data_IF_426948111540
#
_entry.id   IF_426948111540
#
_cell.length_a   1.000
_cell.length_b   1.000
_cell.length_c   1.000
_cell.angle_alpha   90.00
_cell.angle_beta   90.00
_cell.angle_gamma   90.00
#
_symmetry.space_group_name_H-M   'P 1'
#
loop_
_entity.id
_entity.type
_entity.pdbx_description
1 polymer ?
#
# COMPACT_ATOMS: atom_id res chain seq x y z
N UNK A 1 12.09 27.18 24.45
CA UNK A 1 11.21 28.19 23.51
C UNK A 1 10.87 27.26 22.74
N UNK A 2 10.45 26.95 22.02
CA UNK A 2 9.87 26.17 20.74
C UNK A 2 9.66 27.75 19.78
N UNK A 3 11.17 27.25 18.26
CA UNK A 3 10.76 28.53 17.85
C UNK A 3 9.29 28.22 16.74
N UNK A 4 8.72 29.81 16.96
CA UNK A 4 7.60 29.87 16.01
C UNK A 4 7.76 28.70 14.62
N UNK A 5 7.12 27.40 13.72
CA UNK A 5 7.39 27.32 12.90
C UNK A 5 6.95 28.61 11.94
N UNK A 6 7.70 29.10 11.18
CA UNK A 6 6.86 29.44 9.57
C UNK A 6 6.21 28.35 9.08
N UNK A 7 5.11 29.05 9.04
CA UNK A 7 3.50 27.93 8.11
C UNK A 7 4.40 28.11 6.56
N UNK A 8 4.56 26.76 6.72
CA UNK A 8 5.34 26.30 5.43
C UNK A 8 4.00 26.12 4.08
N UNK A 9 4.30 27.17 3.02
CA UNK A 9 3.75 27.38 2.59
C UNK A 9 2.69 25.91 1.17
N UNK A 10 1.50 25.98 1.64
CA UNK A 10 1.02 24.59 1.23
C UNK A 10 1.94 24.17 -0.11
N UNK A 11 2.05 23.42 -1.19
CA UNK A 11 2.36 22.59 -1.90
C UNK A 11 1.05 22.83 -3.17
N UNK A 12 1.22 23.29 -3.87
CA UNK A 12 0.00 23.42 -5.37
C UNK A 12 0.56 22.24 -6.71
N UNK A 13 -0.30 21.70 -7.01
CA UNK A 13 0.32 20.75 -8.13
C UNK A 13 0.88 21.13 -9.39
N UNK A 14 1.40 22.83 -10.18
CA UNK A 14 1.56 22.89 -10.66
C UNK A 14 3.23 22.86 -10.31
N UNK A 15 3.67 23.56 -8.53
CA UNK A 15 4.86 23.42 -8.03
C UNK A 15 5.66 21.75 -8.33
N UNK A 16 5.09 20.40 -8.25
CA UNK A 16 5.23 19.49 -8.61
C UNK A 16 5.51 19.28 -9.63
N UNK A 17 4.55 19.81 -11.37
CA UNK A 17 5.56 19.71 -12.31
C UNK A 17 6.55 20.46 -13.35
N UNK A 18 6.67 21.28 -12.48
CA UNK A 18 8.01 22.08 -12.46
C UNK A 18 9.03 21.73 -12.50
N UNK A 19 10.28 22.04 -13.22
CA UNK A 19 11.67 21.49 -13.03
C UNK A 19 12.20 23.05 -12.39
N UNK A 20 13.03 22.88 -11.22
CA UNK A 20 12.90 21.82 -10.46
C UNK A 20 11.42 21.46 -9.74
N UNK A 21 11.55 20.59 -9.45
CA UNK A 21 9.90 19.89 -8.21
C UNK A 21 10.57 20.35 -7.30
N UNK A 22 9.04 21.27 -6.39
CA UNK A 22 9.46 21.45 -4.98
C UNK A 22 9.67 20.72 -4.38
N UNK A 23 9.26 19.66 -4.75
CA UNK A 23 9.77 18.34 -3.47
C UNK A 23 10.95 18.14 -3.26
N UNK A 24 11.63 17.64 -4.81
CA UNK A 24 12.66 17.12 -4.46
C UNK A 24 13.49 17.73 -3.27
N UNK A 25 13.99 18.51 -3.17
CA UNK A 25 14.98 19.66 -2.17
C UNK A 25 14.47 18.77 -0.84
N UNK A 26 13.49 18.01 -0.57
CA UNK A 26 13.00 17.26 0.40
C UNK A 26 13.68 15.48 0.56
N UNK A 27 14.35 15.50 -0.41
CA UNK A 27 14.70 14.04 -1.04
C UNK A 27 15.84 13.79 -1.07
N UNK A 28 16.81 14.71 -0.85
CA UNK A 28 18.41 14.88 -0.88
C UNK A 28 19.21 13.61 -1.11
N UNK A 29 18.83 12.92 0.28
CA UNK A 29 19.52 11.34 0.60
C UNK A 29 19.20 10.82 -1.10
N UNK A 30 18.24 10.62 -1.44
CA UNK A 30 17.85 9.42 -2.13
C UNK A 30 18.16 10.43 -3.41
N UNK A 31 18.43 11.52 -4.15
CA UNK A 31 19.29 12.38 -5.03
C UNK A 31 17.46 12.52 -5.97
N UNK A 32 16.78 12.32 -5.76
CA UNK A 32 15.58 12.15 -6.73
C UNK A 32 15.68 13.18 -7.90
N UNK A 33 16.00 14.46 -8.04
CA UNK A 33 16.06 15.60 -8.73
C UNK A 33 17.29 14.96 -9.89
N UNK A 34 18.33 13.91 -9.75
CA UNK A 34 18.99 13.64 -10.22
C UNK A 34 18.74 12.48 -10.90
N UNK A 35 17.63 11.79 -10.83
CA UNK A 35 17.46 10.29 -10.81
C UNK A 35 16.13 10.12 -11.83
N UNK A 36 15.74 8.90 -13.06
CA UNK A 36 14.84 8.84 -13.45
C UNK A 36 14.07 7.70 -12.73
N UNK A 37 13.83 7.95 -11.44
CA UNK A 37 12.79 6.96 -10.66
C UNK A 37 11.42 6.34 -10.81
N UNK A 38 11.18 5.88 -11.48
CA UNK A 38 10.19 5.30 -12.40
C UNK A 38 9.34 3.47 -11.80
N UNK A 39 9.60 3.44 -10.30
CA UNK A 39 9.45 2.51 -9.31
C UNK A 39 8.18 2.99 -7.96
N UNK A 40 7.85 3.85 -8.37
CA UNK A 40 6.97 4.68 -7.12
C UNK A 40 6.14 3.70 -7.05
N UNK A 41 5.45 3.03 -7.73
CA UNK A 41 4.32 1.85 -7.44
C UNK A 41 4.74 0.51 -6.66
N UNK A 42 5.93 0.32 -6.80
CA UNK A 42 6.91 -0.43 -6.31
C UNK A 42 7.87 -0.35 -4.34
N UNK A 43 8.80 1.05 -5.00
CA UNK A 43 8.56 1.66 -3.81
C UNK A 43 9.26 2.99 -4.41
N UNK A 44 8.84 3.84 -3.43
CA UNK A 44 8.96 5.43 -3.28
C UNK A 44 10.43 5.77 -2.40
N UNK A 45 10.84 6.86 -2.59
CA UNK A 45 11.87 7.61 -2.24
C UNK A 45 11.70 8.30 -1.01
N UNK A 46 12.18 7.81 0.08
CA UNK A 46 11.40 8.66 1.18
C UNK A 46 12.03 9.91 1.80
N UNK A 47 11.33 10.94 2.23
CA UNK A 47 11.88 12.26 2.28
C UNK A 47 12.76 12.05 3.71
N UNK A 48 13.95 13.60 3.24
CA UNK A 48 15.15 13.50 4.47
C UNK A 48 14.43 13.40 6.06
N UNK A 49 13.49 14.02 6.56
CA UNK A 49 12.98 13.82 8.13
C UNK A 49 12.70 12.38 8.15
N UNK A 50 12.50 11.19 7.18
CA UNK A 50 12.88 9.97 7.68
C UNK A 50 14.23 9.27 8.32
N UNK A 51 15.19 9.94 7.59
CA UNK A 51 16.25 9.73 8.43
C UNK A 51 16.50 10.55 9.77
N UNK A 52 16.37 11.62 9.77
CA UNK A 52 15.76 12.33 11.30
C UNK A 52 15.48 10.78 12.18
N UNK A 53 14.03 10.68 11.60
CA UNK A 53 13.13 9.47 12.56
C UNK A 53 13.82 8.64 13.00
N UNK A 54 14.30 8.06 12.20
CA UNK A 54 15.85 7.03 12.73
C UNK A 54 16.85 6.87 13.31
N UNK A 55 17.24 8.27 13.43
CA UNK A 55 18.16 8.97 14.49
C UNK A 55 17.66 9.11 15.70
N UNK A 56 16.29 9.63 15.76
CA UNK A 56 15.87 9.75 17.22
C UNK A 56 15.57 8.35 18.01
N UNK A 57 14.80 7.28 17.14
CA UNK A 57 14.69 6.05 17.94
C UNK A 57 16.20 5.51 18.48
N UNK A 58 17.35 5.27 17.78
CA UNK A 58 18.64 5.27 18.35
C UNK A 58 18.94 6.34 19.60
N UNK A 59 18.45 7.43 19.69
CA UNK A 59 18.55 8.31 20.94
C UNK A 59 18.30 8.01 21.89
N UNK A 60 16.74 7.97 21.80
CA UNK A 60 15.60 7.44 22.14
C UNK A 60 15.96 6.15 23.15
N UNK A 61 16.62 5.23 22.63
CA UNK A 61 16.87 3.69 23.38
C UNK A 61 18.46 3.80 23.70
N UNK A 62 19.31 4.99 23.55
CA UNK A 62 20.79 5.02 24.03
C UNK A 62 20.29 5.45 25.31
N UNK A 63 19.11 6.57 25.58
CA UNK A 63 18.93 7.44 26.85
C UNK A 63 17.84 7.00 27.80
N UNK A 64 17.10 5.64 27.03
CA UNK A 64 15.91 5.03 27.99
C UNK A 64 15.99 3.71 28.04
N UNK A 65 16.40 2.84 27.18
CA UNK A 65 17.27 1.32 27.64
C UNK A 65 15.90 0.96 27.68
N UNK A 66 15.45 0.33 28.55
CA UNK A 66 13.94 -0.57 28.95
C UNK A 66 12.71 0.49 28.73
N UNK A 67 12.66 1.41 29.11
CA UNK A 67 11.70 2.71 29.59
C UNK A 67 11.70 3.12 28.27
N UNK A 68 12.98 2.61 27.24
CA UNK A 68 11.80 3.43 25.86
C UNK A 68 9.92 3.22 25.57
N UNK A 69 10.15 1.48 26.18
CA UNK A 69 8.62 1.41 25.39
C UNK A 69 7.86 2.53 25.52
N UNK A 70 7.72 3.41 26.31
CA UNK A 70 6.24 4.09 26.71
C UNK A 70 6.50 4.99 25.68
N UNK A 71 7.85 5.68 24.93
CA UNK A 71 7.96 6.40 23.82
C UNK A 71 7.23 5.86 22.78
N UNK A 72 7.69 4.41 22.21
CA UNK A 72 7.61 3.55 21.27
C UNK A 72 6.36 3.62 21.25
N UNK A 73 5.55 3.37 22.37
CA UNK A 73 4.15 3.19 21.80
C UNK A 73 3.48 4.78 21.41
N UNK A 74 3.71 5.45 21.85
CA UNK A 74 3.25 6.94 21.41
C UNK A 74 3.64 7.46 19.83
N UNK A 75 4.67 6.90 19.58
CA UNK A 75 5.30 6.93 18.16
C UNK A 75 4.26 6.12 17.86
N UNK A 76 4.15 5.02 17.55
CA UNK A 76 2.85 4.16 17.21
C UNK A 76 1.64 4.34 16.69
N UNK A 77 1.22 5.03 18.24
CA UNK A 77 -0.10 5.96 17.88
C UNK A 77 0.00 7.21 16.96
N UNK A 78 0.87 7.56 16.95
CA UNK A 78 1.16 8.71 15.45
C UNK A 78 0.68 8.24 14.22
N UNK A 79 1.73 7.19 14.23
CA UNK A 79 1.38 6.03 12.93
C UNK A 79 0.23 5.53 12.83
N UNK A 80 -0.57 5.16 13.50
CA UNK A 80 -1.60 4.64 13.86
C UNK A 80 -3.19 5.95 12.92
N UNK A 81 -2.87 7.23 13.93
CA UNK A 81 -3.29 8.33 13.88
C UNK A 81 -3.05 8.54 12.02
N UNK A 82 -2.37 8.22 11.95
CA UNK A 82 -1.69 8.36 9.82
C UNK A 82 -2.30 7.89 9.34
N UNK A 83 -2.41 6.77 9.47
CA UNK A 83 -3.19 5.33 8.56
C UNK A 83 -4.38 5.43 8.53
N UNK A 84 -5.04 6.05 9.88
CA UNK A 84 -6.88 6.32 9.98
C UNK A 84 -6.52 7.58 9.10
N UNK A 85 -6.65 8.60 9.01
CA UNK A 85 -6.68 9.40 8.04
C UNK A 85 -6.37 9.22 7.00
N UNK A 86 -5.57 8.44 6.18
CA UNK A 86 -5.49 7.85 4.82
C UNK A 86 -6.66 6.57 4.66
N UNK A 87 -7.10 6.35 5.43
CA UNK A 87 -8.29 5.35 5.41
C UNK A 87 -9.43 6.32 5.53
N UNK A 88 -9.70 7.97 5.44
CA UNK A 88 -10.83 8.74 5.48
C UNK A 88 -11.46 8.81 6.60
N UNK A 89 -10.64 8.25 7.82
CA UNK A 89 -11.25 8.86 8.88
C UNK A 89 -11.82 7.90 9.21
N UNK A 90 -12.20 5.78 8.54
CA UNK A 90 -12.92 4.89 9.23
C UNK A 90 -13.03 4.18 11.09
N UNK A 91 -13.79 4.21 11.41
CA UNK A 91 -13.62 3.74 12.87
C UNK A 91 -12.77 2.45 12.95
N UNK A 92 -12.52 1.94 14.19
CA UNK A 92 -12.07 0.87 14.34
C UNK A 92 -10.57 0.71 15.13
N UNK A 93 -9.88 -0.36 14.59
CA UNK A 93 -8.18 -0.31 15.83
C UNK A 93 -7.21 -0.92 14.40
N UNK A 94 -6.39 -0.05 14.65
CA UNK A 94 -5.18 0.19 13.64
C UNK A 94 -4.11 -0.57 14.19
N UNK A 95 -3.98 -1.90 14.29
CA UNK A 95 -3.11 -2.75 14.16
C UNK A 95 -1.57 -2.80 13.68
N UNK A 96 -0.70 -2.82 13.87
CA UNK A 96 1.06 -2.49 13.37
C UNK A 96 1.83 -3.80 13.40
N UNK A 97 2.25 -4.00 12.25
CA UNK A 97 3.41 -5.24 12.08
C UNK A 97 4.24 -4.89 11.19
N UNK A 98 5.23 -5.55 10.97
CA UNK A 98 6.38 -5.18 10.02
C UNK A 98 6.20 -5.64 8.65
N UNK A 99 5.06 -6.41 8.41
CA UNK A 99 4.87 -6.55 7.00
C UNK A 99 3.44 -7.36 6.87
N UNK A 100 2.48 -6.84 5.90
CA UNK A 100 1.11 -7.40 5.73
C UNK A 100 1.19 -8.97 5.53
N UNK A 101 1.75 -9.32 5.25
CA UNK A 101 2.21 -11.05 5.46
C UNK A 101 1.56 -11.32 7.05
N UNK A 102 2.53 -10.94 7.86
CA UNK A 102 2.15 -10.80 9.35
C UNK A 102 0.93 -10.75 9.79
N UNK A 103 0.39 -9.59 9.09
CA UNK A 103 -0.98 -9.27 9.43
C UNK A 103 -2.18 -10.29 9.03
N UNK A 104 -2.18 -10.80 7.51
CA UNK A 104 -2.68 -11.60 6.94
C UNK A 104 -3.12 -13.26 7.97
N UNK A 105 -1.95 -13.39 8.14
CA UNK A 105 -1.64 -14.73 8.62
C UNK A 105 -2.76 -14.48 10.07
N UNK A 106 -2.32 -13.96 10.78
CA UNK A 106 -2.43 -13.27 11.97
C UNK A 106 -4.50 -13.51 11.73
N UNK A 107 -4.55 -12.37 10.92
CA UNK A 107 -6.49 -12.67 10.70
C UNK A 107 -6.72 -14.25 10.55
N UNK A 108 -6.01 -14.52 9.21
CA UNK A 108 -6.62 -16.10 9.19
C UNK A 108 -6.47 -17.06 10.14
N UNK A 109 -5.71 -17.05 11.20
CA UNK A 109 -5.63 -17.64 12.77
C UNK A 109 -7.03 -16.94 13.43
N UNK A 110 -7.49 -15.95 13.24
CA UNK A 110 -8.59 -15.56 14.31
C UNK A 110 -9.96 -16.06 13.40
N UNK A 111 -9.68 -16.27 12.26
CA UNK A 111 -11.13 -17.06 11.65
C UNK A 111 -11.76 -18.71 12.06
N UNK A 112 -12.85 -19.03 11.73
CA UNK A 112 -13.20 -20.26 11.97
C UNK A 112 -13.16 -21.14 11.01
N UNK A 113 -12.07 -21.29 10.11
CA UNK A 113 -11.71 -21.93 9.26
C UNK A 113 -11.75 -23.55 9.32
N UNK A 114 -11.90 -24.19 10.45
CA UNK A 114 -12.54 -25.40 10.45
C UNK A 114 -13.95 -25.77 9.90
N UNK A 115 -14.68 -24.76 10.89
CA UNK A 115 -16.16 -24.77 10.73
C UNK A 115 -16.70 -24.11 9.29
N UNK A 116 -16.01 -23.18 8.57
CA UNK A 116 -16.38 -22.59 7.56
C UNK A 116 -14.88 -22.25 6.55
N UNK A 117 -14.23 -23.89 5.71
CA UNK A 117 -13.14 -23.69 5.38
C UNK A 117 -13.02 -23.28 3.99
N UNK A 118 -14.11 -22.54 3.81
CA UNK A 118 -13.92 -21.43 2.51
C UNK A 118 -13.29 -20.36 2.37
N UNK A 119 -12.15 -19.46 1.83
CA UNK A 119 -12.17 -18.76 1.20
C UNK A 119 -11.95 -18.42 -0.45
N UNK A 120 -13.13 -16.99 -0.47
CA UNK A 120 -12.72 -16.58 -1.46
C UNK A 120 -11.61 -15.16 -1.77
N UNK A 121 -11.35 -15.12 -2.91
CA UNK A 121 -10.24 -14.40 -3.28
C UNK A 121 -9.98 -14.47 -4.99
N UNK A 122 -9.14 -13.61 -5.50
CA UNK A 122 -9.14 -13.62 -6.77
C UNK A 122 -7.71 -13.96 -7.56
N UNK A 123 -7.95 -14.11 -8.73
CA UNK A 123 -6.37 -14.04 -9.45
C UNK A 123 -5.53 -13.50 -9.68
N UNK A 124 -5.93 -12.04 -9.01
CA UNK A 124 -5.08 -11.09 -9.02
C UNK A 124 -4.13 -10.46 -7.94
N UNK A 125 -4.72 -11.39 -7.04
CA UNK A 125 -4.17 -10.42 -5.71
C UNK A 125 -2.40 -10.82 -6.06
N UNK A 126 -1.67 -10.15 -5.16
CA UNK A 126 -0.32 -9.69 -5.02
C UNK A 126 0.11 -11.11 -3.88
N UNK A 127 1.54 -11.34 -4.35
CA UNK A 127 1.97 -12.80 -4.05
C UNK A 127 1.90 -12.71 -2.47
N UNK A 128 2.06 -12.03 -1.74
CA UNK A 128 1.86 -12.19 0.04
C UNK A 128 0.24 -12.64 0.45
N UNK A 129 -0.83 -12.03 -0.20
CA UNK A 129 -2.38 -13.24 -0.19
C UNK A 129 -1.79 -14.19 -1.05
N UNK A 130 -1.79 -14.32 -2.13
CA UNK A 130 -1.77 -15.07 -3.17
C UNK A 130 -1.08 -16.51 -2.89
N UNK A 131 0.08 -16.42 -2.45
CA UNK A 131 1.11 -17.70 -1.83
C UNK A 131 0.88 -18.23 -0.57
N UNK A 132 -0.09 -17.81 0.30
CA UNK A 132 -0.44 -17.75 1.61
C UNK A 132 -1.81 -18.43 1.35
N UNK A 133 -2.64 -18.16 0.48
CA UNK A 133 -3.85 -19.14 0.16
C UNK A 133 -3.48 -20.32 -0.63
N UNK A 134 -2.70 -20.18 -1.53
CA UNK A 134 -2.47 -21.79 -2.16
C UNK A 134 -1.59 -22.87 -1.28
N UNK A 135 -1.08 -22.36 -0.10
CA UNK A 135 -0.32 -23.13 0.63
C UNK A 135 -1.22 -23.71 1.60
N UNK A 136 -2.13 -23.36 2.15
CA UNK A 136 -3.26 -23.84 2.59
C UNK A 136 -4.59 -23.85 1.90
N UNK A 137 -4.18 -23.89 0.68
CA UNK A 137 -5.25 -24.84 -0.23
C UNK A 137 -4.44 -26.51 -0.41
N UNK A 138 -3.19 -26.47 0.01
CA UNK A 138 -2.79 -27.56 0.19
C UNK A 138 -2.99 -28.31 1.32
N UNK A 139 -3.55 -27.70 2.26
CA UNK A 139 -3.53 -27.96 3.77
C UNK A 139 -4.61 -28.39 4.02
N UNK A 140 -6.01 -28.42 2.85
CA UNK A 140 -7.20 -28.49 2.75
C UNK A 140 -8.55 -27.31 2.84
N UNK A 141 -7.75 -25.76 2.97
CA UNK A 141 -8.58 -24.51 2.62
C UNK A 141 -9.05 -24.43 1.50
N UNK A 142 -10.49 -24.45 1.32
CA UNK A 142 -10.83 -24.15 -0.03
C UNK A 142 -10.95 -22.90 -0.42
N UNK A 143 -10.07 -22.65 -1.23
CA UNK A 143 -9.64 -21.45 -2.19
C UNK A 143 -10.08 -21.35 -3.14
N UNK A 144 -11.59 -20.40 -3.54
CA UNK A 144 -12.20 -20.16 -4.46
C UNK A 144 -11.49 -19.00 -5.24
N UNK A 145 -10.83 -19.17 -6.32
CA UNK A 145 -10.00 -17.94 -7.23
C UNK A 145 -10.97 -17.51 -8.08
N UNK A 146 -11.56 -16.15 -8.05
CA UNK A 146 -12.42 -15.25 -9.08
C UNK A 146 -11.31 -14.54 -9.83
N UNK A 147 -11.50 -14.87 -11.03
CA UNK A 147 -11.02 -14.26 -12.25
C UNK A 147 -10.88 -12.59 -12.29
N UNK A 148 -9.95 -11.56 -11.83
CA UNK A 148 -9.59 -10.62 -11.88
C UNK A 148 -10.50 -9.28 -12.80
N UNK A 149 -10.53 -10.13 -14.38
CA UNK A 149 -10.93 -9.46 -15.25
C UNK A 149 -12.25 -10.34 -15.82
N UNK A 150 -12.94 -9.15 -16.24
CA UNK A 150 -12.78 -7.73 -16.11
C UNK A 150 -12.78 -7.04 -14.72
N UNK A 151 -12.35 -6.42 -14.63
CA UNK A 151 -12.52 -5.52 -13.25
C UNK A 151 -14.08 -4.83 -13.06
N UNK A 152 -14.38 -4.36 -13.75
CA UNK A 152 -15.89 -3.71 -13.61
C UNK A 152 -16.91 -4.85 -13.12
N UNK A 153 -16.74 -6.22 -13.57
CA UNK A 153 -17.87 -6.18 -13.07
C UNK A 153 -17.59 -7.63 -11.72
N UNK A 154 -16.57 -7.38 -11.84
CA UNK A 154 -15.52 -8.01 -10.24
C UNK A 154 -16.00 -8.26 -9.27
N UNK A 155 -16.52 -7.33 -8.60
CA UNK A 155 -16.93 -6.95 -7.46
C UNK A 155 -18.42 -7.85 -7.45
N UNK A 156 -19.28 -8.05 -8.42
CA UNK A 156 -20.23 -8.56 -8.12
C UNK A 156 -20.15 -10.09 -8.41
N UNK A 157 -19.36 -10.61 -9.20
CA UNK A 157 -18.45 -11.95 -9.43
C UNK A 157 -18.27 -13.04 -7.98
N UNK A 158 -17.71 -11.71 -7.39
CA UNK A 158 -16.95 -12.11 -5.95
C UNK A 158 -18.67 -12.34 -4.96
N UNK A 159 -19.26 -10.78 -4.71
CA UNK A 159 -20.39 -10.96 -3.66
C UNK A 159 -21.50 -12.52 -4.01
N UNK A 160 -21.29 -12.68 -5.44
CA UNK A 160 -21.88 -14.34 -6.20
C UNK A 160 -21.47 -15.68 -5.53
N UNK A 161 -20.20 -15.38 -5.26
CA UNK A 161 -19.33 -16.47 -4.66
C UNK A 161 -19.16 -16.44 -3.61
N UNK A 162 -19.87 -16.11 -2.43
CA UNK A 162 -19.96 -15.75 -1.16
C UNK A 162 -20.95 -17.22 -0.73
N UNK A 163 -20.49 -17.78 0.13
CA UNK A 163 -21.96 -18.70 0.90
C UNK A 163 -21.71 -19.12 2.23
N UNK A 164 -22.74 -19.84 2.92
CA UNK A 164 -22.60 -20.02 4.55
C UNK A 164 -21.08 -20.71 4.69
N UNK A 165 -20.50 -21.81 3.99
CA UNK A 165 -19.19 -22.40 4.11
C UNK A 165 -18.16 -20.94 3.94
N UNK A 166 -18.35 -19.84 3.68
CA UNK A 166 -17.03 -18.76 3.54
C UNK A 166 -16.77 -17.75 4.59
N UNK A 167 -15.25 -18.14 5.07
CA UNK A 167 -15.41 -17.82 6.33
C UNK A 167 -14.59 -16.29 5.95
N UNK A 168 -14.10 -15.65 4.99
CA UNK A 168 -13.30 -14.70 4.16
C UNK A 168 -13.32 -14.82 2.97
N UNK A 169 -13.29 -13.36 2.40
CA UNK A 169 -12.97 -12.82 1.35
C UNK A 169 -11.86 -12.10 1.62
N UNK A 170 -10.89 -12.03 0.20
CA UNK A 170 -9.49 -11.54 0.28
C UNK A 170 -10.00 -10.43 -1.12
N UNK A 171 -9.25 -9.31 -1.12
CA UNK A 171 -9.56 -8.54 -2.65
C UNK A 171 -8.77 -7.24 -1.80
N UNK A 172 -7.74 -6.91 -3.41
CA UNK A 172 -6.97 -5.91 -3.87
C UNK A 172 -8.30 -4.71 -3.99
N UNK A 173 -8.30 -3.68 -3.42
CA UNK A 173 -8.59 -2.28 -4.23
C UNK A 173 -7.89 -1.69 -5.40
N UNK A 174 -7.04 -2.12 -5.34
CA UNK A 174 -6.22 -1.72 -7.03
C UNK A 174 -5.22 -2.84 -7.17
N UNK A 175 -5.50 -3.53 -8.36
CA UNK A 175 -4.51 -4.38 -8.82
C UNK A 175 -3.26 -4.00 -8.76
N UNK A 176 -2.27 -4.79 -8.65
CA UNK A 176 -0.94 -4.53 -8.87
C UNK A 176 -0.23 -4.83 -9.98
N UNK A 177 -1.02 -5.14 -10.81
CA UNK A 177 -0.24 -5.80 -12.28
C UNK A 177 -1.34 -4.67 -13.25
N UNK A 178 -2.12 -3.74 -13.17
CA UNK A 178 -2.97 -3.31 -13.88
C UNK A 178 -3.15 -1.24 -13.94
N UNK A 179 -2.81 -1.27 -12.80
CA UNK A 179 -3.35 -0.17 -11.62
C UNK A 179 -4.51 -0.08 -11.77
N UNK A 180 -5.99 -0.99 -12.21
CA UNK A 180 -6.86 -0.50 -12.05
C UNK A 180 -7.65 -0.63 -10.63
N UNK A 181 -8.73 0.09 -10.60
CA UNK A 181 -8.99 0.41 -9.44
C UNK A 181 -10.47 -0.77 -9.64
N UNK A 182 -10.76 -1.74 -8.18
CA UNK A 182 -11.69 -1.99 -8.10
C UNK A 182 -13.03 -1.49 -7.86
N UNK A 183 -14.04 -1.32 -8.60
CA UNK A 183 -15.04 -0.37 -8.26
C UNK A 183 -16.24 -1.36 -7.52
N UNK A 184 -16.89 -0.86 -6.59
CA UNK A 184 -18.50 -1.62 -6.21
C UNK A 184 -17.72 -2.53 -4.36
N UNK A 185 -16.88 -2.43 -4.23
CA UNK A 185 -16.44 -3.16 -2.96
C UNK A 185 -17.44 -3.43 -1.87
N UNK A 186 -18.34 -2.18 -1.75
CA UNK A 186 -19.31 -2.43 -1.07
C UNK A 186 -20.48 -3.51 -1.11
N UNK A 187 -20.71 -3.92 -2.08
CA UNK A 187 -21.53 -5.16 -2.56
C UNK A 187 -20.64 -6.26 -2.49
N UNK A 188 -19.78 -6.10 -2.07
CA UNK A 188 -18.74 -7.74 -1.54
C UNK A 188 -18.82 -7.88 -0.12
N UNK A 189 -18.49 -6.56 0.71
CA UNK A 189 -18.81 -6.26 2.06
C UNK A 189 -20.57 -6.98 2.28
N UNK A 190 -21.63 -6.40 1.88
CA UNK A 190 -22.83 -6.87 2.18
C UNK A 190 -23.40 -8.06 2.14
N UNK A 191 -22.32 -9.03 0.80
CA UNK A 191 -22.51 -10.17 0.59
C UNK A 191 -21.85 -11.18 1.56
N UNK A 192 -20.51 -10.37 2.16
CA UNK A 192 -20.27 -11.10 3.46
C UNK A 192 -21.06 -10.99 4.74
N UNK A 193 -21.69 -9.52 5.07
CA UNK A 193 -22.27 -9.58 6.09
C UNK A 193 -23.10 -10.37 6.13
N UNK A 194 -23.61 -10.33 4.92
CA UNK A 194 -25.07 -11.21 4.69
C UNK A 194 -25.34 -12.97 5.29
N UNK A 195 -23.56 -13.32 4.85
CA UNK A 195 -23.13 -14.81 5.35
C UNK A 195 -22.49 -14.65 6.18
N UNK A 196 -22.25 -13.90 7.14
CA UNK A 196 -21.14 -13.68 8.16
C UNK A 196 -19.92 -14.07 8.33
N UNK A 197 -19.29 -13.51 6.70
CA UNK A 197 -18.37 -13.84 6.30
C UNK A 197 -17.22 -12.78 6.81
N UNK A 198 -15.76 -12.65 7.20
CA UNK A 198 -15.06 -11.54 7.07
C UNK A 198 -14.51 -11.11 5.44
N UNK A 199 -14.63 -9.66 5.11
CA UNK A 199 -13.88 -8.92 4.27
C UNK A 199 -12.73 -8.37 4.60
N UNK A 200 -11.82 -8.47 3.63
CA UNK A 200 -10.16 -8.15 3.68
C UNK A 200 -9.91 -7.44 2.34
N UNK A 201 -9.87 -5.51 2.63
CA UNK A 201 -9.69 -5.08 1.99
C UNK A 201 -7.99 -4.73 1.57
N UNK A 202 -7.14 -5.19 0.62
CA UNK A 202 -5.93 -5.10 1.08
C UNK A 202 -6.03 -3.45 -0.34
N UNK A 203 -5.25 -2.62 0.05
CA UNK A 203 -5.43 -1.24 0.08
C UNK A 203 -3.82 -0.75 -0.57
N UNK A 204 -3.35 -1.72 -0.61
CA UNK A 204 -1.60 -1.07 -0.59
C UNK A 204 -1.50 -0.17 -1.91
N UNK A 205 -1.57 -1.17 -2.82
CA UNK A 205 -1.64 0.46 -4.18
C UNK A 205 -2.90 1.14 -3.92
N UNK A 206 -3.36 1.18 -3.10
CA UNK A 206 -4.56 2.41 -3.22
C UNK A 206 -4.21 3.33 -2.18
N UNK A 207 -3.75 3.44 -0.91
CA UNK A 207 -3.28 4.07 -0.18
C UNK A 207 -2.43 5.46 -0.44
N UNK A 208 -2.70 6.59 0.05
CA UNK A 208 -1.58 7.96 -0.64
C UNK A 208 -1.93 8.45 -2.03
N UNK A 209 -2.57 7.37 -2.94
CA UNK A 209 -2.21 8.01 -4.25
C UNK A 209 -4.09 7.95 -4.67
N UNK A 210 -4.77 7.15 -4.65
CA UNK A 210 -6.55 7.43 -4.58
C UNK A 210 -6.73 7.73 -3.30
N UNK A 211 -7.37 8.84 -2.86
CA UNK A 211 -8.66 8.76 -2.08
C UNK A 211 -9.29 7.44 -1.35
N UNK A 212 -9.41 7.28 -0.17
CA UNK A 212 -9.87 5.87 0.04
C UNK A 212 -11.30 6.20 0.76
N UNK A 213 -12.39 5.96 -0.28
CA UNK A 213 -13.20 5.83 0.24
C UNK A 213 -13.98 5.00 1.40
N UNK A 214 -14.17 5.09 2.70
CA UNK A 214 -14.61 3.56 3.50
C UNK A 214 -16.03 3.58 3.13
N UNK A 215 -17.09 4.15 2.73
CA UNK A 215 -18.07 4.16 2.58
C UNK A 215 -19.07 2.35 2.53
N UNK A 216 -19.52 1.85 3.03
CA UNK A 216 -19.98 0.69 3.04
C UNK A 216 -18.83 -0.37 3.13
N UNK A 217 -18.21 -0.03 3.83
CA UNK A 217 -16.72 -0.82 3.85
C UNK A 217 -16.42 -0.87 5.67
N UNK A 218 -17.28 -0.25 6.24
CA UNK A 218 -17.11 -0.75 8.05
C UNK A 218 -16.93 -1.65 8.69
N UNK A 219 -17.41 -2.62 8.09
CA UNK A 219 -17.35 -4.41 8.86
C UNK A 219 -16.37 -4.32 7.92
N UNK A 220 -15.33 -4.42 7.30
CA UNK A 220 -14.33 -4.95 6.61
C UNK A 220 -13.07 -4.45 6.97
N UNK A 221 -12.26 -5.73 7.51
CA UNK A 221 -10.92 -5.52 7.76
C UNK A 221 -10.18 -4.85 6.45
N UNK A 222 -9.22 -3.63 6.59
CA UNK A 222 -7.98 -2.90 5.95
C UNK A 222 -6.94 -3.36 5.46
N UNK A 223 -6.15 -4.20 5.27
CA UNK A 223 -4.53 -4.25 5.21
C UNK A 223 -3.79 -2.92 4.02
N UNK A 224 -2.85 -2.50 4.29
CA UNK A 224 -1.53 -2.19 3.44
C UNK A 224 0.06 -1.54 4.29
N UNK A 225 0.49 -1.04 3.65
CA UNK A 225 1.73 -0.77 4.18
C UNK A 225 2.05 0.56 3.55
N UNK A 226 3.34 1.17 4.47
CA UNK A 226 4.11 1.72 4.24
C UNK A 226 4.79 2.34 3.08
N UNK A 227 5.81 1.47 2.29
CA UNK A 227 6.77 1.68 1.27
C UNK A 227 6.42 1.84 -0.16
N UNK A 228 5.56 1.98 -0.21
CA UNK A 228 5.07 2.59 -1.61
C UNK A 228 4.58 3.79 -1.91
N UNK A 229 3.54 4.44 -2.12
CA UNK A 229 3.05 5.74 -2.30
C UNK A 229 2.72 6.50 -0.99
N UNK A 230 2.52 6.11 0.28
CA UNK A 230 2.58 6.44 1.62
C UNK A 230 4.17 6.85 2.24
N UNK A 231 5.76 6.31 1.50
CA UNK A 231 6.78 6.48 1.24
C UNK A 231 7.34 6.40 2.94
N UNK A 232 6.63 5.55 3.86
CA UNK A 232 7.23 4.84 4.89
C UNK A 232 8.78 4.37 4.65
N UNK A 233 9.15 3.68 3.91
CA UNK A 233 9.47 2.81 4.27
C UNK A 233 9.15 1.23 4.31
N UNK A 234 10.54 0.35 4.88
CA UNK A 234 9.71 -0.93 4.85
C UNK A 234 9.26 -1.01 6.54
N UNK A 235 8.38 -2.20 7.10
CA UNK A 235 8.65 -2.04 8.44
C UNK A 235 7.16 -1.75 8.95
N UNK A 236 6.61 -0.88 8.25
CA UNK A 236 5.41 -0.35 8.35
C UNK A 236 4.21 -0.89 7.67
N UNK A 237 3.52 -1.75 7.72
CA UNK A 237 2.11 -2.83 7.57
C UNK A 237 0.73 -2.33 8.57
N UNK A 238 -0.01 -2.17 8.08
CA UNK A 238 -1.29 -1.91 9.06
C UNK A 238 -2.27 -2.60 9.09
N UNK A 239 -3.11 -3.40 9.90
CA UNK A 239 -4.54 -3.71 9.90
C UNK A 239 -5.55 -3.06 10.38
N UNK A 240 -6.27 -2.64 9.62
CA UNK A 240 -7.47 -2.10 10.55
C UNK A 240 -8.91 -3.26 10.59
N UNK A 241 -9.03 -2.83 11.97
CA UNK A 241 -9.55 -3.98 12.62
C UNK A 241 -11.50 -3.62 12.59
N UNK A 242 -12.36 -4.03 11.68
CA UNK A 242 -13.61 -3.16 12.40
C UNK A 242 -13.95 -3.58 13.74
N UNK A 243 -15.10 -2.41 14.36
CA UNK A 243 -15.37 -2.34 15.50
C UNK A 243 -16.04 -3.40 15.93
N UNK A 244 -16.15 -3.67 17.04
CA UNK A 244 -16.82 -4.61 17.81
C UNK A 244 -16.15 -6.60 17.74
N UNK A 245 -15.19 -6.18 16.42
CA UNK A 245 -14.28 -7.58 16.38
C UNK A 245 -13.69 -7.97 17.14
N UNK A 246 -14.39 -9.33 18.08
CA UNK A 246 -13.34 -9.78 19.34
C UNK A 246 -12.13 -10.66 18.81
N UNK A 247 -11.02 -10.20 18.56
CA UNK A 247 -9.88 -11.02 18.13
C UNK A 247 -8.97 -12.32 19.07
N UNK A 248 -9.08 -13.21 18.85
CA UNK A 248 -8.06 -14.22 19.24
C UNK A 248 -7.10 -14.68 18.42
N UNK A 249 -6.16 -14.36 17.92
CA UNK A 249 -5.31 -14.67 16.78
C UNK A 249 -4.68 -16.09 16.98
N UNK A 250 -4.49 -17.26 16.34
CA UNK A 250 -3.96 -18.66 16.83
C UNK A 250 -2.84 -17.99 17.21
N UNK A 251 -2.25 -17.02 16.15
CA UNK A 251 -0.65 -16.93 15.97
C UNK A 251 -0.81 -15.65 16.63
N UNK A 252 0.01 -15.47 17.82
CA UNK A 252 0.14 -14.72 18.69
C UNK A 252 1.79 -14.91 19.12
N UNK A 253 2.08 -13.49 20.16
CA UNK A 253 3.24 -13.10 20.62
C UNK A 253 2.43 -12.51 22.11
N UNK A 254 4.14 -11.84 22.84
CA UNK A 254 3.66 -12.01 24.23
C UNK A 254 3.33 -10.55 24.39
N UNK A 255 4.01 -9.77 23.17
CA UNK A 255 3.26 -8.12 23.23
C UNK A 255 1.74 -7.98 23.33
N UNK A 256 1.05 -9.20 23.06
CA UNK A 256 -0.60 -9.00 22.72
C UNK A 256 -1.52 -9.30 23.93
N UNK A 257 0.03 -10.11 25.11
CA UNK A 257 -1.07 -9.57 26.29
C UNK A 257 -0.56 -8.60 27.25
N UNK A 258 0.77 -7.91 27.12
CA UNK A 258 1.44 -6.72 27.21
C UNK A 258 -0.01 -5.81 28.34
N UNK A 259 -0.78 -5.51 27.69
CA UNK A 259 -1.72 -4.18 28.56
C UNK A 259 -3.17 -5.32 28.66
N UNK A 260 -3.29 -6.66 28.59
CA UNK A 260 -4.15 -7.72 29.10
C UNK A 260 -4.63 -6.98 30.79
N UNK A 261 -5.80 -6.85 31.00
CA UNK A 261 -6.81 -6.94 31.91
C UNK A 261 -5.97 -7.87 32.95
N UNK A 262 -6.03 -7.51 34.12
CA UNK A 262 -5.52 -8.63 35.30
C UNK A 262 -6.76 -10.10 35.25
N UNK A 263 -8.15 -9.19 34.92
CA UNK A 263 -9.32 -10.02 35.36
C UNK A 263 -9.79 -10.62 34.37
N UNK A 264 -8.89 -10.93 32.80
CA UNK A 264 -9.04 -11.56 31.62
C UNK A 264 -7.74 -12.57 31.62
N UNK A 265 -7.25 -12.86 32.94
CA UNK A 265 -6.47 -13.94 32.93
C UNK A 265 -7.09 -15.16 33.60
N UNK A 266 -7.11 -16.20 33.26
CA UNK A 266 -8.00 -17.52 33.56
C UNK A 266 -6.89 -18.58 33.54
N UNK A 267 -6.45 -19.42 33.90
CA UNK A 267 -5.65 -20.29 34.02
C UNK A 267 -5.96 -21.82 32.85
N UNK A 268 -5.13 -21.35 32.20
CA UNK A 268 -5.11 -22.43 30.91
C UNK A 268 -5.95 -21.78 29.83
N UNK A 269 -6.31 -20.60 29.76
CA UNK A 269 -6.60 -19.62 28.73
C UNK A 269 -5.47 -18.19 28.96
N UNK A 270 -5.17 -18.56 27.38
CA UNK A 270 -4.33 -17.05 26.72
C UNK A 270 -5.24 -15.82 26.74
N UNK A 271 -4.36 -14.76 27.36
CA UNK A 271 -5.22 -13.50 27.23
C UNK A 271 -4.72 -12.42 26.47
N UNK A 272 -5.32 -11.71 26.17
CA UNK A 272 -5.76 -10.81 25.04
C UNK A 272 -5.72 -9.64 25.52
N UNK A 273 -4.77 -8.78 25.24
CA UNK A 273 -4.96 -7.05 25.21
C UNK A 273 -6.00 -6.29 24.53
N UNK A 274 -6.58 -5.86 24.90
CA UNK A 274 -7.92 -4.78 24.27
C UNK A 274 -7.58 -4.28 22.73
N UNK A 275 -8.17 -4.14 21.55
CA UNK A 275 -8.42 -3.94 20.48
C UNK A 275 -6.96 -4.05 19.33
N UNK A 276 -6.08 -2.84 19.32
CA UNK A 276 -5.09 -3.40 18.22
C UNK A 276 -3.75 -4.29 18.58
N UNK A 277 -4.07 -4.41 20.49
CA UNK A 277 -3.19 -4.94 21.01
C UNK A 277 -3.32 -5.97 20.83
N UNK A 278 -4.46 -7.02 21.06
CA UNK A 278 -4.40 -8.39 20.64
C UNK A 278 -4.03 -8.78 19.07
N UNK A 279 -3.74 -8.12 18.61
CA UNK A 279 -2.82 -8.56 16.75
C UNK A 279 -1.23 -8.42 16.97
N UNK A 280 -0.76 -7.83 18.32
CA UNK A 280 0.48 -8.00 18.93
C UNK A 280 0.95 -9.07 18.34
N UNK A 281 2.89 -9.51 18.28
CA UNK A 281 3.46 -10.32 17.85
C UNK A 281 4.47 -10.19 18.79
N UNK A 282 5.67 -10.63 18.76
CA UNK A 282 7.23 -11.11 19.71
C UNK A 282 7.53 -9.16 20.31
N UNK A 283 8.58 -9.21 20.56
CA UNK A 283 9.54 -7.86 20.55
C UNK A 283 9.64 -7.95 18.61
N UNK A 284 10.01 -6.42 18.39
CA UNK A 284 10.46 -5.85 17.30
C UNK A 284 10.93 -4.74 17.39
N UNK A 285 11.64 -4.00 16.25
CA UNK A 285 12.16 -3.48 15.90
C UNK A 285 11.20 -1.77 16.10
N UNK A 286 11.09 -1.26 16.95
CA UNK A 286 10.69 0.20 16.30
C UNK A 286 11.19 1.36 15.83
N UNK A 287 12.11 1.46 15.22
CA UNK A 287 13.05 2.33 14.39
C UNK A 287 12.29 2.52 13.04
N UNK A 288 11.11 1.34 12.51
CA UNK A 288 10.41 1.79 10.98
C UNK A 288 9.22 2.45 11.26
N UNK A 289 8.53 2.88 12.98
CA UNK A 289 7.68 4.10 13.41
C UNK A 289 8.24 5.00 13.01
N UNK A 290 9.04 5.39 13.66
CA UNK A 290 10.04 6.94 14.02
C UNK A 290 9.53 7.58 12.79
N UNK A 291 10.39 6.55 11.83
CA UNK A 291 10.68 7.22 10.37
C UNK A 291 9.18 7.16 9.88
N UNK A 292 8.20 6.45 10.28
CA UNK A 292 6.75 6.55 9.49
C UNK A 292 5.83 7.95 9.84
N UNK A 293 6.53 7.77 11.61
CA UNK A 293 5.79 9.03 12.08
C UNK A 293 6.52 10.41 11.30
N UNK A 294 7.52 10.84 11.78
CA UNK A 294 7.98 11.86 10.85
C UNK A 294 7.62 12.06 9.50
N UNK A 295 7.50 11.02 8.65
CA UNK A 295 7.11 11.44 7.49
C UNK A 295 5.50 11.52 6.92
N UNK A 296 4.91 11.19 8.46
CA UNK A 296 3.04 11.50 7.73
C UNK A 296 3.19 12.94 9.00
N UNK A 297 3.95 13.65 9.70
CA UNK A 297 3.94 14.64 10.03
C UNK A 297 4.70 15.81 8.78
N UNK A 298 5.94 15.15 7.99
CA UNK A 298 6.10 15.98 6.64
C UNK A 298 4.98 16.59 5.80
N UNK A 299 3.74 15.14 5.68
CA UNK A 299 2.73 15.29 4.93
C UNK A 299 1.78 16.28 5.38
N UNK A 300 1.60 16.25 6.67
CA UNK A 300 0.45 16.87 6.89
C UNK A 300 0.92 18.57 7.18
N UNK A 301 2.72 18.86 6.98
CA UNK A 301 3.29 20.43 7.02
C UNK A 301 3.16 21.06 5.89
N UNK A 302 3.12 19.88 4.75
CA UNK A 302 3.25 20.11 3.25
C UNK A 302 1.74 20.50 2.78
N UNK A 303 1.11 20.12 3.27
CA UNK A 303 -0.85 19.56 2.97
C UNK A 303 -0.69 18.48 1.83
N UNK A 304 0.53 18.12 1.55
CA UNK A 304 0.45 16.57 0.90
C UNK A 304 -1.02 15.86 1.06
N UNK A 305 -2.19 16.09 0.68
CA UNK A 305 -3.06 15.19 0.89
C UNK A 305 -3.57 14.34 -0.20
N UNK A 306 -4.11 13.16 -0.13
CA UNK A 306 -4.46 12.20 -0.67
C UNK A 306 -4.78 12.95 -2.41
N UNK A 307 -6.22 14.06 -2.22
CA UNK A 307 -6.58 14.75 -3.14
C UNK A 307 -5.52 15.09 -4.18
N UNK A 308 -4.63 15.71 -3.56
CA UNK A 308 -3.20 16.75 -4.12
C UNK A 308 -3.02 15.26 -4.57
N UNK A 309 -2.61 14.31 -4.10
CA UNK A 309 -1.45 13.47 -4.61
C UNK A 309 -2.06 12.79 -5.20
N UNK A 310 -3.72 12.44 -5.31
CA UNK A 310 -4.26 12.34 -6.66
C UNK A 310 -3.90 12.35 -7.67
N UNK A 311 -4.59 14.10 -7.98
CA UNK A 311 -4.15 15.34 -9.06
C UNK A 311 -2.70 14.74 -9.78
N UNK A 312 -1.66 15.03 -9.11
CA UNK A 312 -0.55 14.77 -9.07
C UNK A 312 -0.29 13.65 -10.10
N UNK A 313 -0.64 12.19 -9.68
CA UNK A 313 -0.46 11.01 -10.25
C UNK A 313 -1.46 10.64 -10.88
N UNK A 314 -2.32 11.49 -11.31
CA UNK A 314 -3.26 11.11 -13.10
C UNK A 314 -2.58 12.37 -13.51
N UNK A 315 -2.01 13.51 -13.46
CA UNK A 315 -1.25 14.20 -14.73
C UNK A 315 -0.27 13.49 -15.03
N UNK A 316 0.73 13.14 -14.01
CA UNK A 316 1.79 12.25 -14.53
C UNK A 316 1.82 10.57 -15.02
N UNK A 317 0.49 10.02 -14.81
CA UNK A 317 0.44 8.97 -15.78
C UNK A 317 -0.33 9.08 -17.11
N UNK A 318 -0.96 10.04 -17.01
CA UNK A 318 -1.73 10.63 -18.04
C UNK A 318 -0.24 11.22 -19.01
N UNK A 319 0.82 11.98 -18.48
CA UNK A 319 1.93 12.20 -19.39
C UNK A 319 2.42 11.17 -19.86
N UNK A 320 2.68 9.89 -19.13
CA UNK A 320 3.70 9.31 -19.84
C UNK A 320 2.62 8.38 -20.08
N UNK A 321 1.46 8.13 -20.33
CA UNK A 321 0.47 7.44 -21.49
C UNK A 321 0.61 8.48 -22.78
N UNK A 322 0.39 9.76 -23.16
CA UNK A 322 0.67 10.60 -24.11
C UNK A 322 2.20 10.18 -24.82
N UNK A 323 2.87 10.29 -23.74
CA UNK A 323 4.48 10.31 -24.59
C UNK A 323 4.71 8.68 -24.86
N UNK A 324 4.09 7.72 -24.64
CA UNK A 324 4.83 6.55 -24.90
C UNK A 324 3.65 6.02 -26.08
N UNK A 325 2.52 6.53 -26.10
CA UNK A 325 1.48 7.03 -27.61
C UNK A 325 2.36 7.30 -28.59
N UNK A 326 2.99 8.55 -28.47
CA UNK A 326 3.80 9.17 -29.57
C UNK A 326 5.49 8.64 -29.57
N UNK A 327 5.95 8.90 -30.41
CA UNK A 327 7.46 8.78 -31.01
C UNK A 327 7.81 7.26 -31.35
N UNK A 328 9.09 7.05 -30.34
CA UNK A 328 10.32 5.62 -31.06
C UNK A 328 8.91 4.46 -30.10
N UNK A 329 8.52 4.61 -28.77
CA UNK A 329 7.44 3.44 -28.25
C UNK A 329 6.06 3.19 -29.14
N UNK A 330 5.44 4.31 -30.03
CA UNK A 330 4.46 3.70 -30.88
C UNK A 330 4.61 2.39 -31.41
N UNK A 331 3.81 1.66 -31.17
CA UNK A 331 3.99 0.57 -31.79
C UNK A 331 5.11 -0.96 -31.11
N UNK A 332 5.34 -0.48 -30.06
CA UNK A 332 7.14 -1.34 -29.36
C UNK A 332 6.26 -1.84 -28.25
N UNK A 333 5.15 -0.60 -27.68
CA UNK A 333 4.66 -1.48 -26.69
C UNK A 333 2.86 -1.33 -26.77
N UNK A 334 2.38 -1.48 -26.05
CA UNK A 334 1.10 -1.61 -25.61
C UNK A 334 0.50 -1.14 -24.77
N UNK A 335 -0.27 0.00 -24.63
CA UNK A 335 -1.00 0.85 -23.80
C UNK A 335 -1.47 0.05 -22.85
N UNK A 336 -2.43 -0.11 -21.71
CA UNK A 336 -3.79 -0.64 -21.30
C UNK A 336 -5.46 0.42 -21.80
N UNK A 337 -5.22 1.27 -22.10
CA UNK A 337 -6.53 2.15 -22.96
C UNK A 337 -5.75 2.83 -23.48
N UNK A 338 -6.37 3.76 -24.08
CA UNK A 338 -6.04 5.27 -25.01
C UNK A 338 -6.06 5.79 -24.09
N UNK A 339 -4.88 6.89 -24.58
CA UNK A 339 -4.26 8.02 -23.40
C UNK A 339 -5.76 9.19 -23.45
N UNK A 340 -6.16 9.11 -24.60
CA UNK A 340 -7.42 10.25 -24.18
C UNK A 340 -8.82 9.51 -23.40
N UNK A 341 -8.95 8.48 -23.15
CA UNK A 341 -9.94 7.60 -22.50
C UNK A 341 -10.14 7.68 -21.19
N UNK A 342 -11.36 8.32 -20.78
CA UNK A 342 -11.56 8.03 -19.55
C UNK A 342 -10.98 7.16 -18.30
N UNK A 343 -11.19 5.45 -19.10
CA UNK A 343 -10.67 4.33 -18.04
C UNK A 343 -8.43 4.95 -18.27
N UNK A 344 -8.26 5.62 -18.81
CA UNK A 344 -6.64 5.57 -18.34
C UNK A 344 -6.69 6.48 -17.26
N UNK A 345 -7.70 8.06 -17.14
CA UNK A 345 -7.85 8.64 -16.01
C UNK A 345 -8.21 7.83 -14.80
N UNK A 346 -8.39 6.44 -14.72
CA UNK A 346 -9.34 5.83 -13.53
C UNK A 346 -8.18 4.90 -13.18
N UNK A 347 -6.83 4.76 -13.88
CA UNK A 347 -5.91 4.37 -13.44
C UNK A 347 -5.92 4.45 -12.12
N UNK A 348 -4.57 3.87 -11.01
CA UNK A 348 -4.25 4.63 -10.16
C UNK A 348 -2.35 5.16 -10.20
N UNK A 349 -1.81 4.85 -9.26
CA UNK A 349 -0.45 5.04 -9.72
C UNK A 349 0.55 4.55 -9.89
N UNK A 350 0.23 4.20 -11.66
CA UNK A 350 1.06 3.75 -12.59
C UNK A 350 0.66 3.41 -13.74
N UNK A 351 1.67 3.14 -14.84
CA UNK A 351 1.55 2.68 -16.14
C UNK A 351 2.15 1.16 -16.13
N UNK A 352 1.36 0.36 -16.86
CA UNK A 352 1.52 -0.68 -16.91
C UNK A 352 1.51 -1.19 -18.58
N UNK A 353 2.56 -1.24 -19.49
CA UNK A 353 2.65 -1.63 -20.73
C UNK A 353 3.30 -2.67 -20.87
N UNK A 354 2.68 -3.20 -22.12
CA UNK A 354 2.89 -4.57 -22.14
C UNK A 354 3.71 -4.53 -23.59
N UNK A 355 5.05 -5.59 -23.36
CA UNK A 355 5.64 -5.51 -24.39
C UNK A 355 6.38 -7.31 -24.32
N UNK A 356 6.78 -7.98 -25.20
CA UNK A 356 7.22 -9.59 -24.67
C UNK A 356 8.27 -9.60 -24.25
N UNK A 357 9.29 -8.47 -23.65
CA UNK A 357 10.49 -8.52 -23.48
C UNK A 357 10.72 -7.87 -22.42
N UNK A 358 9.67 -7.31 -21.75
CA UNK A 358 9.35 -6.43 -20.52
C UNK A 358 10.91 -6.70 -19.20
N UNK A 359 11.12 -7.59 -18.65
CA UNK A 359 12.16 -7.63 -18.17
C UNK A 359 13.48 -7.13 -18.58
N UNK A 360 13.65 -7.55 -19.57
CA UNK A 360 14.91 -7.37 -20.27
C UNK A 360 15.26 -5.77 -20.56
N UNK A 361 13.84 -5.33 -20.66
CA UNK A 361 13.68 -3.72 -21.40
C UNK A 361 14.32 -3.03 -19.80
N UNK A 362 13.49 -3.60 -18.75
CA UNK A 362 13.68 -2.96 -17.54
C UNK A 362 15.26 -3.31 -17.33
N UNK A 363 15.87 -4.19 -17.91
CA UNK A 363 17.59 -4.31 -17.17
C UNK A 363 18.52 -3.36 -18.30
N UNK A 364 18.33 -3.18 -19.13
CA UNK A 364 18.41 -2.31 -20.15
C UNK A 364 18.39 -0.92 -19.40
N UNK A 365 17.09 -0.67 -19.27
CA UNK A 365 16.96 0.71 -18.42
C UNK A 365 17.85 1.26 -17.63
N UNK A 366 17.42 0.30 -16.74
CA UNK A 366 18.48 0.77 -15.77
C UNK A 366 19.76 0.63 -15.91
N UNK A 367 20.87 0.30 -16.89
CA UNK A 367 22.19 0.98 -17.74
C UNK A 367 21.83 2.10 -18.24
N UNK A 368 20.98 2.45 -18.45
CA UNK A 368 20.69 4.18 -18.97
C UNK A 368 20.06 4.48 -17.78
N UNK A 369 20.14 4.48 -16.51
CA UNK A 369 19.53 5.31 -15.33
C UNK A 369 18.33 5.68 -15.12
N UNK A 370 17.30 4.75 -16.09
CA UNK A 370 15.55 4.37 -15.63
C UNK A 370 15.75 3.52 -14.40
N UNK A 371 14.74 3.98 -13.98
CA UNK A 371 14.72 2.45 -13.02
C UNK A 371 13.32 2.83 -13.20
N UNK A 372 12.75 0.96 -13.32
CA UNK A 372 11.41 0.42 -13.89
C UNK A 372 11.26 -0.82 -13.18
N UNK A 373 10.36 -1.27 -13.02
CA UNK A 373 10.17 -2.97 -12.69
C UNK A 373 9.20 -3.33 -13.99
N UNK A 374 9.65 -5.36 -13.88
CA UNK A 374 8.81 -5.69 -14.76
C UNK A 374 8.57 -6.82 -14.21
N UNK A 375 6.97 -7.80 -14.37
CA UNK A 375 6.53 -8.75 -14.08
C UNK A 375 6.05 -9.38 -15.82
N UNK A 376 6.24 -10.62 -15.64
CA UNK A 376 5.93 -11.55 -17.05
C UNK A 376 5.81 -10.36 -18.23
N UNK A 377 5.18 -9.88 -18.97
CA UNK A 377 5.19 -9.25 -20.58
C UNK A 377 4.96 -7.74 -20.09
N UNK A 378 4.86 -7.53 -19.05
CA UNK A 378 4.19 -5.88 -18.49
C UNK A 378 5.69 -5.52 -18.04
N UNK A 379 6.40 -4.03 -18.17
CA UNK A 379 6.81 -3.09 -17.65
C UNK A 379 5.92 -2.17 -17.51
N UNK A 380 6.38 -1.95 -15.96
CA UNK A 380 5.10 -0.73 -15.39
C UNK A 380 6.36 0.53 -14.96
N UNK A 381 5.40 1.83 -15.46
CA UNK A 381 6.09 2.98 -15.26
C UNK A 381 5.14 3.44 -14.30
N UNK A 382 6.09 3.54 -12.61
CA UNK A 382 5.31 4.24 -11.51
C UNK A 382 6.13 5.59 -11.18
N UNK A 383 5.50 6.65 -11.59
CA UNK A 383 6.24 8.09 -11.32
C UNK A 383 5.50 8.32 -9.47
N UNK A 384 6.23 9.14 -9.10
CA UNK A 384 6.04 9.84 -7.79
C UNK A 384 6.11 11.44 -7.91
N UNK A 385 5.47 11.66 -6.48
CA UNK A 385 5.42 13.07 -6.81
C UNK A 385 6.42 14.21 -6.61
N UNK A 386 7.76 13.51 -6.38
CA UNK A 386 9.10 14.50 -6.16
C UNK A 386 9.37 14.07 -8.28
N UNK A 387 9.06 13.87 -8.86
CA UNK A 387 9.48 13.92 -10.68
C UNK A 387 8.44 15.13 -11.16
N UNK A 388 9.50 15.56 -11.55
CA UNK A 388 9.09 17.00 -12.42
C UNK A 388 8.70 16.29 -14.06
N UNK A 389 7.76 17.30 -14.68
CA UNK A 389 7.07 16.51 -16.13
C UNK A 389 8.53 16.17 -16.85
N UNK A 390 10.03 17.01 -16.86
CA UNK A 390 10.76 17.10 -17.42
C UNK A 390 11.45 15.67 -17.33
N UNK A 391 12.27 15.40 -16.29
CA UNK A 391 12.32 13.77 -15.96
C UNK A 391 11.51 12.83 -16.33
N UNK A 392 10.25 13.07 -16.56
CA UNK A 392 9.11 12.08 -17.09
C UNK A 392 9.68 12.06 -18.81
N UNK A 393 9.69 13.03 -19.15
CA UNK A 393 9.20 13.01 -20.41
C UNK A 393 11.01 12.39 -21.09
N UNK A 394 12.52 13.18 -20.44
CA UNK A 394 13.27 12.09 -20.22
C UNK A 394 13.54 10.67 -20.11
N UNK A 395 12.31 10.33 -19.00
CA UNK A 395 12.14 9.06 -18.69
C UNK A 395 11.95 8.10 -20.66
N UNK A 396 11.04 8.60 -20.78
CA UNK A 396 10.17 8.13 -21.96
C UNK A 396 11.05 7.90 -22.95
N UNK A 397 11.48 9.12 -23.50
CA UNK A 397 12.64 9.19 -24.43
C UNK A 397 13.74 8.05 -24.14
N UNK A 398 14.48 8.10 -23.06
CA UNK A 398 15.42 6.63 -23.17
C UNK A 398 14.61 5.58 -23.37
N UNK A 399 13.38 4.99 -22.98
CA UNK A 399 12.26 4.09 -22.90
C UNK A 399 12.77 3.54 -24.56
N UNK A 400 11.69 4.92 -25.12
CA UNK A 400 11.95 4.78 -26.82
C UNK A 400 13.36 4.12 -27.25
N UNK A 401 14.06 5.06 -27.14
CA UNK A 401 15.85 4.44 -27.77
C UNK A 401 16.25 3.06 -27.63
N UNK A 402 16.04 2.48 -26.20
CA UNK A 402 16.22 1.01 -25.69
C UNK A 402 15.20 0.41 -26.32
N UNK A 403 14.02 0.83 -26.46
CA UNK A 403 12.95 -0.10 -27.27
C UNK A 403 13.58 -0.61 -28.55
N UNK A 404 13.87 0.53 -29.23
CA UNK A 404 14.34 0.86 -30.34
C UNK A 404 15.30 0.11 -30.98
N UNK A 405 16.33 0.07 -30.30
CA UNK A 405 18.08 -0.33 -30.08
C UNK A 405 17.67 -2.32 -29.62
N UNK A 406 16.22 -2.49 -29.11
CA UNK A 406 16.12 -4.10 -28.79
C UNK A 406 15.30 -4.12 -30.01
N UNK A 407 14.48 -3.66 -31.03
CA UNK A 407 13.87 -4.06 -31.53
C UNK A 407 12.57 -4.77 -31.66
N UNK A 408 12.00 -4.02 -30.46
CA UNK A 408 10.79 -4.80 -30.07
C UNK A 408 9.65 -4.32 -30.81
#
# INVERSE_FOLDING_TARGET
MPSASASATPVRPEDLYASPNALARHYGRFRVAERLLLTGHSHQAWPDVAFEGQQRAWLDAAEHVDDKWGEVMRVADRVRAGYRRLLGGVDGDIALAASTHELVVRLLSALDLRGRPRVVTTDGEFHSIRRQLDRFSEEGLQVAKISAAPVATLAERMAAAVDDRTSCVMVSSVLFSTAEIVPHLAAVAEACDAAGAALLVDAYHHLNVVPFDPAGLEGAFITGGGYKYCQLGEGNAFLRVPPGFEARPAITGWFAEFDARADAKEPGRVAYAPGAGAWAGGTFDPTAHYRAASVFDFFEERALTPALLREVSRHQVGLLASLCAAGDLAGRVRLPHDPESPAMAELAGFLALRTPRAGELSDALREQGVWTDARGDVIRLGPAPYLSDAQLSEAVLRVGRVAAAMRL
#
